data_IF_122893741936
#
_entry.id   IF_122893741936
#
_cell.length_a   1.000
_cell.length_b   1.000
_cell.length_c   1.000
_cell.angle_alpha   90.00
_cell.angle_beta   90.00
_cell.angle_gamma   90.00
#
_symmetry.space_group_name_H-M   'P 1'
#
loop_
_entity.id
_entity.type
_entity.pdbx_description
1 polymer ?
#
# COMPACT_ATOMS: atom_id res chain seq x y z
N UNK A 1 7.48 -31.71 29.11
CA UNK A 1 7.72 -31.26 27.46
C UNK A 1 7.77 -30.21 27.60
N UNK A 2 8.48 -29.11 26.47
CA UNK A 2 7.70 -28.10 25.83
C UNK A 2 8.80 -28.29 24.22
N UNK A 3 7.34 -28.47 23.43
CA UNK A 3 7.80 -28.21 22.21
C UNK A 3 7.74 -26.54 21.79
N UNK A 4 8.82 -26.39 21.48
CA UNK A 4 8.81 -24.81 20.61
C UNK A 4 9.08 -24.86 19.30
N UNK A 5 8.13 -24.96 18.50
CA UNK A 5 7.83 -24.45 16.96
C UNK A 5 8.66 -22.95 16.47
N UNK A 6 10.18 -23.12 16.46
CA UNK A 6 10.64 -22.24 15.78
C UNK A 6 10.92 -22.44 14.16
N UNK A 7 9.41 -22.28 13.61
CA UNK A 7 9.60 -22.14 12.44
C UNK A 7 10.38 -21.46 11.12
N UNK A 8 10.62 -20.25 11.84
CA UNK A 8 11.79 -19.27 11.03
C UNK A 8 12.51 -18.95 11.94
N UNK A 9 14.07 -19.25 11.26
CA UNK A 9 15.11 -19.01 11.85
C UNK A 9 15.77 -17.17 11.71
N UNK A 10 15.45 -16.62 10.30
CA UNK A 10 15.55 -15.14 9.89
C UNK A 10 14.38 -14.71 10.85
N UNK A 11 14.66 -13.38 11.62
CA UNK A 11 13.66 -12.46 11.98
C UNK A 11 13.34 -11.68 11.42
N UNK A 12 12.03 -10.69 11.05
CA UNK A 12 11.73 -9.91 10.25
C UNK A 12 10.62 -9.00 10.69
N UNK A 13 10.54 -7.63 10.33
CA UNK A 13 9.65 -6.77 10.61
C UNK A 13 8.58 -6.72 9.57
N UNK A 14 7.38 -6.33 9.88
CA UNK A 14 6.60 -6.16 8.88
C UNK A 14 5.37 -5.22 9.62
N UNK A 15 5.59 -3.48 9.15
CA UNK A 15 4.49 -2.53 9.15
C UNK A 15 4.08 -1.49 7.89
N UNK A 16 3.04 -1.48 8.03
CA UNK A 16 2.47 -0.42 6.71
C UNK A 16 2.53 0.73 6.64
N UNK A 17 2.98 1.03 8.10
CA UNK A 17 3.46 2.95 8.00
C UNK A 17 4.76 3.27 7.21
N UNK A 18 5.77 1.97 7.04
CA UNK A 18 7.16 2.16 6.40
C UNK A 18 7.12 3.02 5.42
N UNK A 19 6.28 2.26 4.18
CA UNK A 19 6.05 2.91 2.52
C UNK A 19 5.77 4.54 3.00
N UNK A 20 4.41 4.10 2.99
CA UNK A 20 3.42 5.47 2.72
C UNK A 20 2.64 6.53 3.58
N UNK A 21 3.18 5.75 4.92
CA UNK A 21 2.50 6.79 5.81
C UNK A 21 3.19 6.90 7.05
N UNK A 22 4.66 7.55 6.66
CA UNK A 22 5.47 8.27 7.77
C UNK A 22 5.64 9.68 7.45
N UNK A 23 4.35 10.15 8.07
CA UNK A 23 4.15 11.59 8.64
C UNK A 23 5.01 12.20 9.96
N UNK A 24 6.25 11.01 10.69
CA UNK A 24 6.90 11.33 11.04
C UNK A 24 8.34 11.39 11.02
N UNK A 25 8.53 11.63 9.57
CA UNK A 25 9.77 11.53 8.99
C UNK A 25 10.60 12.83 9.27
N UNK A 26 10.42 14.14 10.27
CA UNK A 26 10.96 15.12 10.53
C UNK A 26 11.29 14.61 11.92
N UNK A 27 11.51 13.74 12.80
CA UNK A 27 11.87 12.91 13.75
C UNK A 27 13.26 12.67 13.79
N UNK A 28 13.46 12.56 12.53
CA UNK A 28 15.00 11.73 11.59
C UNK A 28 15.90 13.23 12.01
N UNK A 29 17.29 13.01 12.88
CA UNK A 29 17.93 14.45 13.03
C UNK A 29 18.08 15.03 11.45
N UNK A 30 18.66 14.28 10.70
CA UNK A 30 19.01 14.71 9.09
C UNK A 30 17.75 15.29 8.24
N UNK A 31 16.80 15.19 8.83
CA UNK A 31 15.50 15.61 8.31
C UNK A 31 15.08 16.87 9.11
N UNK A 32 15.28 17.23 10.01
CA UNK A 32 15.50 18.50 10.93
C UNK A 32 15.49 19.68 10.01
N UNK A 33 14.12 20.29 10.35
CA UNK A 33 14.51 21.94 9.43
C UNK A 33 14.00 22.06 7.99
N UNK A 34 13.63 20.96 7.56
CA UNK A 34 13.28 20.77 5.82
C UNK A 34 12.29 20.65 6.06
N UNK A 35 11.37 20.97 4.64
CA UNK A 35 10.23 21.18 4.00
C UNK A 35 9.65 19.79 3.62
N UNK A 36 10.93 19.34 3.45
CA UNK A 36 10.76 17.73 2.51
C UNK A 36 11.26 16.77 3.05
N UNK A 37 11.32 15.13 3.35
CA UNK A 37 12.34 14.22 3.67
C UNK A 37 13.49 13.99 2.54
N UNK A 38 14.60 14.37 3.27
CA UNK A 38 15.99 14.08 2.74
C UNK A 38 15.83 12.50 3.12
N UNK A 39 15.02 11.97 3.78
CA UNK A 39 15.72 10.52 3.70
C UNK A 39 13.70 9.99 4.06
N UNK A 40 13.65 9.00 3.78
CA UNK A 40 12.05 8.20 3.57
C UNK A 40 12.37 6.50 4.71
N UNK A 41 11.97 6.15 5.21
CA UNK A 41 11.73 4.65 6.07
C UNK A 41 10.75 4.06 4.67
N UNK A 42 10.54 4.48 3.31
CA UNK A 42 9.77 3.44 2.80
C UNK A 42 9.56 1.77 3.10
N UNK A 43 9.37 1.20 3.42
CA UNK A 43 8.99 -0.22 3.11
C UNK A 43 7.68 -0.68 3.56
N UNK A 44 7.02 -1.03 1.56
CA UNK A 44 5.99 -1.82 1.51
C UNK A 44 4.74 -1.15 1.31
N UNK A 45 3.84 -1.05 -0.09
CA UNK A 45 2.99 -0.59 -0.52
C UNK A 45 1.44 -1.27 -0.64
N UNK A 46 0.12 -1.12 -0.49
CA UNK A 46 -0.58 -0.11 -0.96
C UNK A 46 -2.22 -0.12 -0.59
N UNK A 47 -3.18 0.86 -0.23
CA UNK A 47 -4.14 0.26 0.49
C UNK A 47 -5.35 1.94 0.61
N UNK A 48 -5.44 1.94 -0.09
CA UNK A 48 -6.38 3.25 0.11
C UNK A 48 -8.36 3.07 0.48
N UNK A 49 -9.46 2.38 0.03
CA UNK A 49 -10.91 1.98 -0.11
C UNK A 49 -10.78 1.51 1.39
N UNK A 50 -9.75 0.40 1.91
CA UNK A 50 -10.30 -0.19 2.63
C UNK A 50 -9.53 0.18 3.88
N UNK A 51 -8.67 1.05 3.68
CA UNK A 51 -8.38 2.01 4.77
C UNK A 51 -8.89 3.22 5.21
N UNK A 52 -9.76 3.76 4.49
CA UNK A 52 -10.84 4.58 4.96
C UNK A 52 -12.00 3.47 5.85
N UNK A 53 -12.29 2.75 5.01
CA UNK A 53 -12.94 1.59 5.37
C UNK A 53 -12.78 1.46 7.21
N UNK A 54 -11.52 1.17 7.54
CA UNK A 54 -10.44 0.78 8.77
C UNK A 54 -10.55 1.60 9.60
N UNK A 55 -9.98 2.84 9.10
CA UNK A 55 -9.46 3.85 9.86
C UNK A 55 -10.96 4.83 10.72
N UNK A 56 -11.70 5.43 9.78
CA UNK A 56 -13.01 6.36 10.01
C UNK A 56 -13.88 5.58 11.07
N UNK A 57 -14.18 6.47 12.39
CA UNK A 57 -15.23 5.54 13.41
C UNK A 57 -16.91 6.36 12.74
N UNK A 58 -16.70 7.12 12.16
CA UNK A 58 -18.09 7.35 11.76
C UNK A 58 -18.43 7.64 10.12
N UNK A 59 -19.44 8.29 9.70
CA UNK A 59 -19.01 8.68 8.21
C UNK A 59 -19.01 8.01 7.04
N UNK A 60 -19.17 6.85 7.28
CA UNK A 60 -18.69 5.76 6.27
C UNK A 60 -19.24 5.58 4.87
N UNK A 61 -20.31 6.09 4.73
CA UNK A 61 -21.28 6.45 3.58
C UNK A 61 -20.41 6.56 2.29
N UNK A 62 -20.49 5.78 0.91
CA UNK A 62 -19.70 5.97 -0.04
C UNK A 62 -19.79 7.55 -0.45
N UNK A 63 -20.51 7.88 -0.27
CA UNK A 63 -21.05 9.14 -1.11
C UNK A 63 -19.89 10.51 -0.10
N UNK A 64 -20.14 9.80 1.70
CA UNK A 64 -18.62 10.48 2.23
C UNK A 64 -17.04 10.18 1.50
N UNK A 65 -17.18 8.59 1.55
CA UNK A 65 -15.50 8.42 0.52
C UNK A 65 -15.49 9.26 -0.62
N UNK A 66 -16.60 9.48 -1.19
CA UNK A 66 -16.58 10.11 -2.58
C UNK A 66 -16.43 11.43 -3.02
N UNK A 67 -16.39 12.47 -1.98
CA UNK A 67 -16.22 13.87 -1.46
C UNK A 67 -14.95 14.36 -0.63
N UNK A 68 -14.76 12.63 0.32
CA UNK A 68 -12.98 12.88 0.61
C UNK A 68 -12.53 12.77 -0.52
N UNK A 69 -12.58 11.69 -1.11
CA UNK A 69 -11.40 11.25 -2.70
C UNK A 69 -11.45 12.80 -3.30
N UNK A 70 -12.22 13.26 -3.94
CA UNK A 70 -12.72 14.47 -4.54
C UNK A 70 -11.20 15.64 -3.57
N UNK A 71 -11.92 15.62 -2.49
CA UNK A 71 -11.39 16.81 -1.49
C UNK A 71 -9.46 16.42 -1.54
N UNK A 72 -9.13 15.26 -1.69
CA UNK A 72 -7.53 14.35 -1.77
C UNK A 72 -6.68 15.36 -2.71
N UNK A 73 -8.18 14.84 -3.80
CA UNK A 73 -7.61 14.94 -5.39
C UNK A 73 -6.92 16.73 -5.02
N UNK A 74 -7.79 17.53 -4.99
CA UNK A 74 -7.83 19.08 -5.09
C UNK A 74 -7.15 19.68 -4.46
N UNK A 75 -6.91 19.42 -3.54
CA UNK A 75 -5.79 19.42 -2.07
C UNK A 75 -4.45 19.46 -2.55
N UNK A 76 -4.33 18.61 -3.34
CA UNK A 76 -2.96 17.63 -3.88
C UNK A 76 -2.51 18.52 -5.12
N UNK A 77 -3.38 18.19 -5.87
CA UNK A 77 -3.04 19.44 -7.07
C UNK A 77 -3.42 20.45 -7.17
N UNK A 78 -3.33 21.25 -6.20
CA UNK A 78 -3.63 22.60 -5.56
C UNK A 78 -1.88 23.19 -5.45
N UNK A 79 -1.64 22.09 -4.00
CA UNK A 79 -0.14 22.36 -3.77
C UNK A 79 0.76 21.88 -4.78
N UNK A 80 1.12 21.05 -5.67
CA UNK A 80 1.16 20.19 -6.86
C UNK A 80 1.93 21.81 -7.97
N UNK A 81 0.88 22.40 -8.09
CA UNK A 81 0.94 23.75 -8.79
C UNK A 81 1.76 25.10 -8.35
N UNK A 82 2.02 24.67 -6.89
CA UNK A 82 2.59 25.69 -6.53
C UNK A 82 3.68 25.50 -5.75
N UNK A 83 4.23 24.21 -5.07
CA UNK A 83 5.61 23.82 -4.32
C UNK A 83 6.42 22.82 -5.01
N UNK A 84 5.63 22.20 -6.51
CA UNK A 84 6.08 20.47 -7.11
C UNK A 84 5.63 19.99 -6.35
N UNK A 85 5.89 18.10 -6.69
CA UNK A 85 4.97 17.51 -6.62
C UNK A 85 5.79 16.77 -5.54
N UNK A 86 6.61 16.44 -5.01
CA UNK A 86 7.34 15.82 -4.19
C UNK A 86 7.08 16.63 -2.93
N UNK A 87 7.06 17.95 -2.30
CA UNK A 87 6.89 18.55 -1.15
C UNK A 87 5.44 17.94 -0.78
N UNK A 88 4.92 18.31 -1.53
CA UNK A 88 3.01 17.81 -1.28
C UNK A 88 2.76 16.24 -0.54
N UNK A 89 3.56 15.62 -1.33
CA UNK A 89 3.21 14.45 -1.25
C UNK A 89 3.59 14.16 0.38
N UNK A 90 4.85 14.49 0.64
CA UNK A 90 5.42 14.29 2.33
C UNK A 90 4.35 15.34 3.09
N UNK A 91 3.88 16.23 3.02
CA UNK A 91 2.90 17.32 3.76
C UNK A 91 2.05 16.91 4.34
N UNK A 92 2.27 16.73 5.82
CA UNK A 92 0.66 16.35 6.55
C UNK A 92 -0.17 16.54 6.59
N UNK A 93 0.01 18.45 6.24
CA UNK A 93 -1.03 19.66 5.93
C UNK A 93 -2.00 19.21 5.27
N UNK A 94 -1.15 18.60 3.82
CA UNK A 94 -2.11 18.28 2.71
C UNK A 94 -2.87 17.29 3.01
N UNK A 95 -1.87 16.06 3.48
CA UNK A 95 -2.71 15.11 3.64
C UNK A 95 -3.90 14.82 4.51
N UNK A 96 -4.15 15.89 5.16
CA UNK A 96 -4.81 16.30 6.66
C UNK A 96 -6.09 17.05 6.18
N UNK A 97 -5.66 17.58 4.76
CA UNK A 97 -7.19 18.28 4.24
C UNK A 97 -8.19 17.52 4.02
N UNK A 98 -8.03 16.05 3.75
CA UNK A 98 -8.77 15.04 3.82
C UNK A 98 -8.79 13.67 4.84
N UNK A 99 -10.05 13.59 5.02
CA UNK A 99 -10.52 12.11 5.34
C UNK A 99 -9.86 10.97 4.77
N UNK A 100 -10.09 10.63 3.07
CA UNK A 100 -9.36 10.02 2.18
C UNK A 100 -7.90 10.02 2.21
N UNK A 101 -7.23 9.37 2.22
CA UNK A 101 -5.52 9.31 2.62
C UNK A 101 -5.34 9.07 1.05
N UNK A 102 -5.94 10.02 -0.37
CA UNK A 102 -5.13 9.53 -1.41
C UNK A 102 -4.02 9.32 -1.60
N UNK A 103 -2.42 10.20 -1.29
CA UNK A 103 -1.35 9.75 -1.52
C UNK A 103 -0.92 8.62 -1.67
N UNK A 104 -1.64 7.81 -0.22
CA UNK A 104 -1.30 6.27 0.25
C UNK A 104 -1.15 5.11 -1.01
N UNK A 105 -2.48 5.73 -2.24
CA UNK A 105 -2.36 5.38 -3.19
C UNK A 105 -1.39 5.55 -4.10
N UNK A 106 -0.72 6.40 -4.04
CA UNK A 106 0.70 6.69 -5.11
C UNK A 106 1.73 5.71 -5.10
N UNK A 107 1.70 3.99 -5.16
CA UNK A 107 2.58 2.89 -5.26
C UNK A 107 3.65 3.14 -5.75
N UNK A 108 3.88 4.00 -6.74
CA UNK A 108 5.13 4.19 -7.80
C UNK A 108 6.00 5.35 -6.91
N UNK A 109 5.55 6.82 -6.73
CA UNK A 109 6.36 7.32 -6.57
C UNK A 109 7.55 7.00 -4.76
N UNK A 110 6.88 6.25 -4.27
CA UNK A 110 7.45 5.45 -2.88
C UNK A 110 8.29 4.52 -3.47
N UNK A 111 7.60 3.92 -4.54
CA UNK A 111 9.14 2.75 -5.18
C UNK A 111 9.90 3.22 -5.81
N UNK A 112 10.04 4.40 -6.40
CA UNK A 112 11.47 5.18 -6.72
C UNK A 112 11.97 5.91 -5.78
N UNK A 113 12.44 5.76 -4.59
CA UNK A 113 12.63 6.36 -3.58
C UNK A 113 13.66 4.63 -3.11
N UNK A 114 12.52 3.89 -3.18
CA UNK A 114 13.45 2.62 -3.39
C UNK A 114 14.69 2.22 -4.24
N UNK A 115 14.29 2.31 -5.14
CA UNK A 115 15.28 1.49 -6.14
C UNK A 115 16.19 3.22 -6.58
N UNK A 116 16.27 4.09 -5.56
CA UNK A 116 17.59 4.83 -5.69
C UNK A 116 18.33 4.46 -4.62
N UNK A 117 18.20 3.60 -4.06
CA UNK A 117 18.71 2.80 -2.71
C UNK A 117 19.13 1.30 -2.53
N UNK A 118 18.29 0.77 -3.20
CA UNK A 118 18.27 -0.94 -3.13
C UNK A 118 17.99 -1.06 -4.40
N UNK A 119 18.73 -2.44 -4.79
CA UNK A 119 18.75 -2.56 -5.95
C UNK A 119 17.19 -3.37 -6.66
N UNK A 120 16.72 -3.92 -7.94
CA UNK A 120 15.32 -4.12 -7.94
C UNK A 120 14.66 -5.39 -7.50
N UNK A 121 16.36 -6.37 -7.95
CA UNK A 121 15.98 -7.94 -7.33
C UNK A 121 16.40 -8.11 -5.45
N UNK A 122 16.55 -7.09 -5.24
CA UNK A 122 16.15 -6.70 -3.32
C UNK A 122 14.76 -6.78 -3.31
N UNK A 123 13.91 -6.75 -3.94
CA UNK A 123 12.56 -6.37 -3.85
C UNK A 123 11.52 -7.01 -4.95
N UNK A 124 10.71 -7.79 -4.00
CA UNK A 124 9.59 -8.83 -4.11
C UNK A 124 8.30 -7.30 -3.54
N UNK A 125 7.20 -7.29 -4.82
CA UNK A 125 6.00 -6.79 -4.67
C UNK A 125 4.96 -7.53 -5.03
N UNK A 126 4.04 -8.12 -3.94
CA UNK A 126 3.05 -8.88 -4.45
C UNK A 126 1.60 -8.16 -4.64
N UNK A 127 1.01 -8.78 -5.43
CA UNK A 127 -0.29 -8.38 -5.63
C UNK A 127 -1.48 -9.18 -4.82
N UNK A 128 -2.08 -8.46 -3.89
CA UNK A 128 -3.22 -9.14 -2.76
C UNK A 128 -4.03 -10.03 -3.59
N UNK A 129 -4.14 -9.66 -4.54
CA UNK A 129 -5.35 -10.54 -6.00
C UNK A 129 -4.32 -11.59 -6.24
N UNK A 130 -3.02 -11.96 -6.26
CA UNK A 130 -2.29 -12.97 -6.76
C UNK A 130 -2.66 -14.02 -5.12
N UNK A 131 -2.05 -13.29 -4.16
CA UNK A 131 -2.18 -14.16 -2.86
C UNK A 131 -3.55 -14.74 -2.60
N UNK A 132 -4.60 -13.81 -3.15
CA UNK A 132 -5.82 -14.34 -2.93
C UNK A 132 -6.75 -15.32 -3.51
N UNK A 133 -6.09 -15.44 -4.77
CA UNK A 133 -6.51 -16.02 -5.57
C UNK A 133 -5.48 -17.80 -5.90
N UNK A 134 -4.13 -17.30 -5.86
CA UNK A 134 -3.05 -18.37 -5.39
C UNK A 134 -2.19 -18.60 -4.72
N UNK A 135 -2.62 -18.89 -3.55
CA UNK A 135 -1.53 -18.37 -1.95
C UNK A 135 -0.35 -19.06 -2.32
N UNK A 136 -0.47 -20.57 -1.95
CA UNK A 136 0.69 -21.37 -1.88
C UNK A 136 1.52 -21.14 -3.11
N UNK A 137 1.27 -20.44 -4.22
CA UNK A 137 1.81 -20.15 -5.52
C UNK A 137 3.09 -18.63 -5.27
N UNK A 138 1.87 -18.02 -4.58
CA UNK A 138 2.63 -16.70 -3.86
C UNK A 138 3.62 -16.78 -2.98
N UNK A 139 3.40 -17.81 -1.90
CA UNK A 139 4.15 -18.53 -0.80
C UNK A 139 5.59 -18.95 -1.18
N UNK A 140 5.48 -19.81 -2.44
CA UNK A 140 6.64 -20.45 -3.05
C UNK A 140 7.78 -19.10 -3.75
N UNK A 141 6.92 -18.09 -4.59
CA UNK A 141 7.43 -17.23 -4.55
C UNK A 141 8.37 -16.54 -3.69
N UNK A 142 7.71 -16.22 -2.57
CA UNK A 142 8.69 -15.42 -1.78
C UNK A 142 9.29 -15.97 -0.85
N UNK A 143 8.91 -17.50 -0.71
CA UNK A 143 10.69 -18.93 -0.69
C UNK A 143 11.45 -18.60 -1.36
N UNK A 144 11.45 -18.81 -2.61
CA UNK A 144 12.55 -18.51 -3.50
C UNK A 144 13.26 -17.55 -3.76
N UNK A 145 12.53 -16.26 -3.61
CA UNK A 145 13.29 -14.85 -3.56
C UNK A 145 14.01 -14.87 -2.31
N UNK A 146 13.32 -15.22 -1.16
CA UNK A 146 13.89 -15.42 0.62
C UNK A 146 15.26 -16.51 0.69
N UNK A 147 15.72 -17.28 -0.33
CA UNK A 147 16.49 -18.05 -0.83
C UNK A 147 16.60 -19.30 0.30
N UNK A 148 15.18 -19.35 0.60
CA UNK A 148 14.84 -20.30 1.98
C UNK A 148 14.30 -21.83 0.45
N UNK A 149 14.77 -22.91 1.19
CA UNK A 149 14.13 -24.28 0.90
C UNK A 149 12.51 -24.43 0.51
N UNK A 150 12.48 -25.22 0.03
CA UNK A 150 11.21 -25.38 -0.95
C UNK A 150 9.74 -25.60 0.61
N UNK A 151 8.79 -25.24 -0.06
CA UNK A 151 7.62 -25.40 1.07
C UNK A 151 7.91 -26.75 1.45
N UNK A 152 7.40 -27.29 2.78
CA UNK A 152 6.96 -28.13 3.07
C UNK A 152 5.91 -28.75 3.12
N UNK A 153 5.18 -29.52 2.74
CA UNK A 153 3.45 -29.82 3.06
C UNK A 153 2.77 -29.18 4.54
N UNK A 154 3.87 -29.46 5.60
CA UNK A 154 2.93 -28.95 6.98
C UNK A 154 3.05 -27.24 6.56
N UNK A 155 3.71 -26.57 6.14
CA UNK A 155 3.64 -24.89 5.71
C UNK A 155 2.58 -24.75 4.71
N UNK A 156 2.29 -25.92 3.92
CA UNK A 156 1.36 -25.68 2.98
C UNK A 156 -0.16 -25.69 3.48
N UNK A 157 -0.36 -26.51 4.16
CA UNK A 157 -1.08 -26.20 5.29
C UNK A 157 -1.60 -25.08 6.19
N UNK A 158 -0.50 -24.99 6.72
CA UNK A 158 -0.20 -23.92 7.74
C UNK A 158 -0.67 -22.86 7.04
N UNK A 159 -0.47 -22.49 5.62
CA UNK A 159 -0.41 -21.11 4.90
C UNK A 159 -2.39 -20.86 4.13
N UNK A 160 -2.61 -22.56 4.33
CA UNK A 160 -3.99 -22.51 3.74
C UNK A 160 -4.79 -22.30 5.02
N UNK A 161 -4.45 -23.04 6.59
CA UNK A 161 -6.19 -22.91 7.05
C UNK A 161 -5.71 -21.31 7.96
N UNK A 162 -4.51 -20.80 8.30
CA UNK A 162 -4.20 -19.69 9.03
C UNK A 162 -5.34 -18.59 8.42
N UNK A 163 -6.10 -17.94 9.67
CA UNK A 163 -7.47 -17.62 9.13
C UNK A 163 -7.22 -16.01 9.20
N UNK A 164 -7.25 -15.33 7.98
CA UNK A 164 -7.21 -14.25 7.12
C UNK A 164 -7.51 -12.89 8.26
N UNK A 165 -6.16 -12.64 8.85
CA UNK A 165 -5.67 -11.30 9.63
C UNK A 165 -6.59 -9.92 9.43
N UNK A 166 -6.68 -8.85 10.05
CA UNK A 166 -7.72 -7.55 9.96
C UNK A 166 -8.68 -7.49 8.88
N UNK A 167 -9.82 -8.33 8.53
CA UNK A 167 -10.70 -8.74 7.56
C UNK A 167 -11.44 -7.59 7.59
N UNK A 168 -11.89 -6.94 6.78
CA UNK A 168 -13.00 -5.92 7.05
C UNK A 168 -14.44 -6.24 7.90
N UNK A 169 -14.75 -5.21 9.07
CA UNK A 169 -15.54 -5.84 10.13
C UNK A 169 -17.07 -6.17 8.97
N UNK A 170 -18.02 -6.98 10.02
CA UNK A 170 -19.39 -7.53 9.19
C UNK A 170 -20.29 -6.24 8.54
N UNK A 171 -20.48 -4.74 9.60
CA UNK A 171 -20.58 -3.65 9.37
C UNK A 171 -20.27 -2.89 8.00
N UNK A 172 -18.89 -3.25 7.60
CA UNK A 172 -18.21 -2.46 6.88
C UNK A 172 -18.34 -3.16 5.31
N UNK A 173 -18.39 -4.63 5.61
CA UNK A 173 -18.88 -5.49 4.40
C UNK A 173 -20.30 -5.20 3.74
N UNK A 174 -21.24 -4.87 4.86
CA UNK A 174 -22.27 -4.17 4.14
C UNK A 174 -22.89 -2.95 3.37
N UNK A 175 -21.52 -2.00 3.53
CA UNK A 175 -21.67 -1.23 2.49
C UNK A 175 -21.27 -1.10 0.96
N UNK A 176 -21.21 -2.27 0.66
CA UNK A 176 -20.92 -3.17 -0.53
C UNK A 176 -19.72 -2.65 -1.18
N UNK A 177 -19.76 -2.40 -3.46
CA UNK A 177 -18.70 -1.68 -3.74
C UNK A 177 -18.76 0.01 -3.66
N UNK A 178 -17.96 0.68 -3.94
CA UNK A 178 -18.04 1.73 -4.23
C UNK A 178 -18.80 2.00 -5.18
N UNK A 179 -18.96 3.45 -5.34
CA UNK A 179 -19.77 4.26 -6.15
C UNK A 179 -19.22 3.73 -7.53
N UNK A 180 -20.13 4.08 -8.77
CA UNK A 180 -19.16 3.40 -9.89
C UNK A 180 -18.38 4.99 -10.55
N UNK A 181 -19.31 6.20 -10.21
CA UNK A 181 -18.73 7.78 -10.26
C UNK A 181 -17.08 7.84 -9.74
N UNK A 182 -17.45 7.07 -8.75
CA UNK A 182 -16.10 7.17 -7.38
C UNK A 182 -15.00 6.34 -8.29
N UNK A 183 -15.55 5.02 -9.05
CA UNK A 183 -14.03 4.03 -9.31
C UNK A 183 -13.67 4.92 -10.75
N UNK A 184 -14.48 5.38 -11.07
CA UNK A 184 -14.06 6.10 -12.81
C UNK A 184 -13.06 7.28 -12.39
N UNK A 185 -13.15 7.76 -11.58
CA UNK A 185 -12.81 8.95 -10.71
C UNK A 185 -11.34 8.46 -10.68
N UNK A 186 -11.20 7.31 -9.78
CA UNK A 186 -10.27 7.00 -8.93
C UNK A 186 -9.07 6.08 -10.10
N UNK A 187 -9.82 5.46 -11.05
CA UNK A 187 -9.13 4.43 -11.94
C UNK A 187 -8.05 5.88 -12.89
N UNK A 188 -9.30 6.91 -12.95
CA UNK A 188 -8.64 7.90 -14.47
C UNK A 188 -7.33 8.49 -13.29
N UNK A 189 -7.45 8.77 -12.11
CA UNK A 189 -6.49 9.68 -11.09
C UNK A 189 -5.10 8.69 -11.24
N UNK A 190 -5.55 7.40 -10.85
CA UNK A 190 -4.35 6.63 -10.77
C UNK A 190 -3.76 6.29 -11.61
N UNK A 191 -4.23 6.42 -13.12
CA UNK A 191 -3.76 5.43 -14.52
C UNK A 191 -2.12 6.18 -14.62
N UNK A 192 -1.89 7.28 -14.31
CA UNK A 192 -0.70 7.55 -14.73
C UNK A 192 0.49 7.34 -13.55
N UNK A 193 0.14 6.57 -12.49
CA UNK A 193 1.17 5.93 -11.41
C UNK A 193 1.22 4.99 -11.45
N UNK A 194 -0.24 3.97 -12.19
CA UNK A 194 -0.05 2.71 -12.14
C UNK A 194 0.84 2.25 -13.72
N UNK A 195 0.80 3.30 -15.05
CA UNK A 195 1.70 2.97 -15.41
C UNK A 195 3.13 2.73 -15.24
N UNK A 196 3.07 4.22 -14.77
CA UNK A 196 4.70 4.40 -14.18
C UNK A 196 4.91 3.33 -13.04
N UNK A 197 4.15 2.13 -12.40
CA UNK A 197 4.37 1.52 -11.65
C UNK A 197 4.60 0.35 -12.23
N UNK A 198 4.01 -0.66 -13.23
CA UNK A 198 4.10 -1.45 -14.00
C UNK A 198 5.34 -1.08 -15.38
N UNK A 199 5.92 -0.09 -15.61
CA UNK A 199 7.15 0.23 -15.71
C UNK A 199 8.33 -0.18 -14.84
N UNK A 200 8.31 0.38 -13.88
CA UNK A 200 9.47 0.03 -12.94
C UNK A 200 8.97 -1.37 -12.29
N UNK A 201 8.01 -1.90 -12.08
CA UNK A 201 8.19 -3.37 -11.91
C UNK A 201 8.44 -4.59 -13.27
N UNK A 202 8.45 -3.94 -14.34
CA UNK A 202 8.34 -4.55 -15.58
C UNK A 202 7.29 -5.81 -15.84
N UNK A 203 5.93 -5.32 -14.97
CA UNK A 203 4.71 -6.24 -14.94
C UNK A 203 3.47 -5.58 -15.03
N UNK A 204 3.16 -5.75 -16.27
CA UNK A 204 1.91 -5.04 -17.21
C UNK A 204 0.51 -5.38 -15.89
N UNK A 205 0.49 -6.22 -14.84
CA UNK A 205 -0.45 -6.49 -13.93
C UNK A 205 -0.62 -5.08 -13.16
N UNK A 206 0.18 -4.36 -12.38
CA UNK A 206 0.01 -3.10 -12.41
C UNK A 206 -0.53 -2.25 -12.62
N UNK A 207 -1.32 -2.06 -13.93
CA UNK A 207 -2.09 -1.66 -14.11
C UNK A 207 -3.77 -1.85 -13.97
N UNK A 208 -3.85 -2.90 -13.12
CA UNK A 208 -5.20 -3.21 -12.52
C UNK A 208 -6.50 -3.76 -13.87
N UNK A 209 -6.07 -3.53 -14.54
CA UNK A 209 -6.41 -3.98 -16.17
C UNK A 209 -7.71 -5.40 -15.99
N UNK A 210 -7.02 -6.38 -15.16
CA UNK A 210 -7.45 -7.59 -14.72
C UNK A 210 -8.57 -8.26 -13.85
N UNK A 211 -8.58 -7.34 -13.14
CA UNK A 211 -9.69 -7.26 -11.82
C UNK A 211 -10.57 -6.49 -11.53
N UNK A 212 -11.76 -6.83 -11.32
CA UNK A 212 -13.16 -6.14 -10.88
C UNK A 212 -13.10 -5.63 -9.89
N UNK A 213 -12.48 -4.53 -9.31
CA UNK A 213 -12.45 -4.05 -7.69
C UNK A 213 -13.42 -3.43 -7.41
#
# INVERSE_FOLDING_TARGET
MRVTYKLFASPGDGSVSTLWSNDDWWKNPENCGLLEPRYTNAHHVHRLYSDFLYFQKQDKAREHFHRASVQAIDALEECKNISGFRPCIYNYTIASKSRARLRLGLYSVYLQEWLSVFSRDQLFVIRLEDYSLEPLKTISRVYKFLGLKSLSEEVAEDVLEKPRANPRRAKDKKMGKMLPETRALLTSYYHEYNVQLAKLLGDKRFLWDDVDV
#
